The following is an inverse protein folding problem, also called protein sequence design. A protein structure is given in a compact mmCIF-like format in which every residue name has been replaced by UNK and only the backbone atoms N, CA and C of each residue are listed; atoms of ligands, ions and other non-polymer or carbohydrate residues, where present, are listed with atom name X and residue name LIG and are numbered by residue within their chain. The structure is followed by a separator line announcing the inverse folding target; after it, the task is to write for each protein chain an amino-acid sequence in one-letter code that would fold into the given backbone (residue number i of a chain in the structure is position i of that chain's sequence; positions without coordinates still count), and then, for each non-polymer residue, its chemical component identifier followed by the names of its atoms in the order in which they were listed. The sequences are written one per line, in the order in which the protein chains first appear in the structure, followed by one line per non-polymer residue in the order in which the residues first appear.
data_IF_644049384081
#
_entry.id   IF_644049384081
#
_cell.length_a   1.000
_cell.length_b   1.000
_cell.length_c   1.000
_cell.angle_alpha   90.00
_cell.angle_beta   90.00
_cell.angle_gamma   90.00
#
_symmetry.space_group_name_H-M   'P 1'
#
loop_
_entity.id
_entity.type
_entity.pdbx_description
1 polymer ?
#
# COMPACT_ATOMS: atom_id res chain seq x y z
N UNK A 1 12.53 -2.84 -22.95
CA UNK A 1 13.90 -2.82 -23.94
C UNK A 1 13.99 -2.98 -25.09
N UNK A 2 12.41 -2.87 -25.89
CA UNK A 2 12.21 -2.89 -27.34
C UNK A 2 13.04 -2.03 -27.82
N UNK A 3 12.89 -0.35 -27.72
CA UNK A 3 13.68 0.36 -28.28
C UNK A 3 15.38 0.05 -28.56
N UNK A 4 15.59 -0.53 -27.41
CA UNK A 4 17.29 -0.67 -27.75
C UNK A 4 17.48 -1.97 -28.68
N UNK A 5 16.30 -3.02 -28.54
CA UNK A 5 16.71 -4.46 -29.06
C UNK A 5 16.49 -3.72 -30.61
N UNK A 6 15.56 -2.78 -31.22
CA UNK A 6 14.80 -2.29 -32.24
C UNK A 6 16.71 -1.77 -33.17
N UNK A 7 17.39 -1.32 -32.72
CA UNK A 7 18.78 -0.42 -32.57
C UNK A 7 19.84 -1.01 -32.47
N UNK A 8 19.60 -2.84 -32.16
CA UNK A 8 21.03 -3.36 -31.72
C UNK A 8 21.74 -3.73 -32.81
N UNK A 9 21.03 -3.39 -34.44
CA UNK A 9 22.34 -3.67 -35.46
C UNK A 9 23.24 -2.48 -35.95
N UNK A 10 22.86 -1.39 -34.87
CA UNK A 10 23.76 -0.13 -34.88
C UNK A 10 24.99 0.31 -33.42
N UNK A 11 24.74 -0.98 -32.86
CA UNK A 11 25.03 -1.00 -31.52
C UNK A 11 25.97 -2.09 -31.29
N UNK A 12 27.14 -2.27 -31.44
CA UNK A 12 28.41 -3.35 -31.28
C UNK A 12 27.94 -3.90 -30.33
N UNK A 13 28.28 -5.17 -30.31
CA UNK A 13 27.68 -6.53 -29.34
C UNK A 13 27.97 -6.27 -28.23
N UNK A 14 29.04 -6.24 -27.93
CA UNK A 14 30.08 -5.44 -26.29
C UNK A 14 29.07 -4.60 -25.58
N UNK A 15 28.64 -3.36 -26.45
CA UNK A 15 28.55 -2.27 -25.81
C UNK A 15 26.82 -2.17 -25.62
N UNK A 16 26.27 -3.35 -26.47
CA UNK A 16 24.79 -3.46 -26.25
C UNK A 16 24.74 -4.15 -25.20
N UNK A 17 25.14 -5.58 -25.02
CA UNK A 17 25.92 -6.40 -23.63
C UNK A 17 25.62 -5.22 -22.26
N UNK A 18 26.87 -4.56 -22.57
CA UNK A 18 26.65 -3.46 -21.70
C UNK A 18 25.51 -2.55 -21.04
N UNK A 19 25.09 -2.48 -21.97
CA UNK A 19 23.82 -1.09 -21.70
C UNK A 19 22.71 -2.41 -21.19
N UNK A 20 22.69 -3.50 -22.00
CA UNK A 20 22.07 -4.13 -21.20
C UNK A 20 21.81 -4.62 -19.93
N UNK A 21 23.19 -4.60 -19.25
CA UNK A 21 23.74 -5.14 -18.11
C UNK A 21 23.57 -4.01 -17.24
N UNK A 22 24.00 -2.70 -17.96
CA UNK A 22 23.83 -1.51 -16.70
C UNK A 22 22.35 -1.12 -16.64
N UNK A 23 21.23 -1.58 -17.75
CA UNK A 23 19.92 -1.49 -17.26
C UNK A 23 19.48 -2.25 -16.59
N UNK A 24 19.83 -3.74 -16.47
CA UNK A 24 19.65 -4.35 -15.69
C UNK A 24 20.14 -4.28 -13.81
N UNK A 25 21.37 -3.85 -13.85
CA UNK A 25 22.07 -3.10 -12.72
C UNK A 25 21.17 -1.33 -12.40
N UNK A 26 20.81 -0.30 -13.28
CA UNK A 26 20.37 0.11 -12.61
C UNK A 26 18.75 0.26 -12.18
N UNK A 27 17.72 -0.92 -12.87
CA UNK A 27 16.93 -1.11 -12.72
C UNK A 27 16.33 -2.10 -11.36
N UNK A 28 17.45 -2.99 -10.85
CA UNK A 28 17.55 -3.70 -9.37
C UNK A 28 17.84 -2.68 -8.66
N UNK A 29 18.09 -1.09 -8.93
CA UNK A 29 18.28 -0.57 -7.67
C UNK A 29 17.26 0.29 -7.36
N UNK A 30 16.26 0.24 -7.42
CA UNK A 30 15.03 0.86 -7.48
C UNK A 30 13.94 0.30 -6.67
N UNK A 31 14.14 -1.02 -6.10
CA UNK A 31 13.80 -0.91 -4.75
C UNK A 31 14.70 -1.92 -3.74
N UNK A 32 14.93 -1.49 -2.42
CA UNK A 32 16.07 -1.78 -1.50
C UNK A 32 15.56 -3.66 -1.89
N UNK A 33 16.54 -4.24 -1.34
CA UNK A 33 16.53 -5.77 -1.36
C UNK A 33 15.03 -6.25 -0.66
N UNK A 34 14.10 -6.61 -1.67
CA UNK A 34 12.93 -7.18 -0.92
C UNK A 34 12.83 -8.41 0.17
N UNK A 35 14.01 -9.08 -0.18
CA UNK A 35 14.70 -10.17 0.62
C UNK A 35 15.73 -9.07 1.68
N UNK A 36 16.15 -9.98 2.77
CA UNK A 36 16.67 -9.90 3.54
C UNK A 36 18.50 -10.30 3.27
N UNK A 37 18.62 -11.05 2.40
CA UNK A 37 20.08 -11.51 1.72
C UNK A 37 19.27 -11.22 0.44
N UNK A 38 21.17 -11.04 0.10
CA UNK A 38 21.21 -10.51 -1.85
C UNK A 38 21.89 -12.75 -2.14
N UNK A 39 21.09 -13.06 -2.84
CA UNK A 39 21.27 -14.51 -3.52
C UNK A 39 21.97 -14.17 -4.39
N UNK A 40 22.34 -13.07 -5.14
CA UNK A 40 23.16 -12.90 -6.38
C UNK A 40 24.29 -12.26 -6.00
N UNK A 41 24.82 -12.35 -4.73
CA UNK A 41 26.33 -12.24 -4.96
C UNK A 41 26.82 -13.17 -3.63
N UNK A 42 27.45 -14.47 -3.81
CA UNK A 42 27.42 -15.10 -3.18
C UNK A 42 28.64 -14.88 -1.79
N UNK A 43 28.99 -13.91 -1.77
CA UNK A 43 30.13 -13.14 -0.71
C UNK A 43 29.36 -12.53 0.22
N UNK A 44 27.80 -12.15 -0.09
CA UNK A 44 27.06 -11.44 1.11
C UNK A 44 26.94 -12.48 2.12
N UNK A 45 26.37 -13.56 1.79
CA UNK A 45 25.70 -14.88 2.98
C UNK A 45 26.81 -14.95 3.68
N UNK A 46 27.51 -15.72 2.75
CA UNK A 46 29.32 -15.93 3.76
C UNK A 46 30.82 -15.33 3.00
N UNK A 47 31.58 -14.36 3.78
CA UNK A 47 32.78 -14.32 3.00
C UNK A 47 33.35 -15.67 3.64
N UNK A 48 34.88 -16.34 2.83
CA UNK A 48 35.46 -16.90 3.17
C UNK A 48 35.18 -18.40 4.12
N UNK A 49 34.60 -18.87 3.55
CA UNK A 49 34.17 -20.56 3.94
C UNK A 49 35.09 -21.13 3.11
N UNK A 50 35.55 -22.07 3.54
CA UNK A 50 36.36 -23.52 2.10
C UNK A 50 35.77 -25.03 2.69
N UNK A 51 34.44 -25.02 2.96
CA UNK A 51 33.94 -26.47 2.83
C UNK A 51 32.90 -25.63 2.51
N UNK A 52 32.10 -26.43 1.14
CA UNK A 52 30.66 -26.43 0.66
C UNK A 52 29.50 -26.65 1.50
N UNK A 53 29.94 -27.66 2.15
CA UNK A 53 28.79 -27.87 3.38
C UNK A 53 28.25 -26.70 4.13
N UNK A 54 29.24 -25.94 4.53
CA UNK A 54 28.86 -24.67 5.05
C UNK A 54 28.25 -24.04 4.49
N UNK A 55 28.38 -24.03 3.25
CA UNK A 55 28.22 -22.74 2.21
C UNK A 55 26.30 -23.25 1.96
N UNK A 56 26.17 -24.85 1.78
CA UNK A 56 24.69 -24.63 1.68
C UNK A 56 23.75 -25.04 3.05
N UNK A 57 24.30 -25.12 4.18
CA UNK A 57 23.02 -24.92 5.47
C UNK A 57 23.22 -23.69 5.53
N UNK A 58 24.29 -22.76 5.08
CA UNK A 58 23.91 -20.89 5.38
C UNK A 58 22.96 -20.47 4.46
N UNK A 59 23.04 -21.56 3.38
CA UNK A 59 22.03 -20.98 2.00
C UNK A 59 20.70 -21.03 2.42
N UNK A 60 20.51 -22.26 2.93
CA UNK A 60 19.77 -22.92 3.25
C UNK A 60 18.68 -22.14 4.35
N UNK A 61 19.19 -22.15 4.98
CA UNK A 61 19.12 -21.23 6.39
C UNK A 61 18.72 -19.44 6.28
N UNK A 62 19.29 -19.36 5.44
CA UNK A 62 19.25 -17.76 5.00
C UNK A 62 17.81 -17.64 3.87
N UNK A 63 17.49 -18.73 2.89
CA UNK A 63 16.40 -19.10 2.53
C UNK A 63 15.11 -19.32 3.34
N UNK A 64 15.10 -20.34 4.16
CA UNK A 64 13.96 -19.73 5.31
C UNK A 64 13.91 -19.18 5.81
N UNK A 65 14.46 -18.26 6.56
CA UNK A 65 14.65 -16.48 7.15
C UNK A 65 13.68 -15.91 6.27
N UNK A 66 14.28 -15.96 5.02
CA UNK A 66 13.63 -14.86 3.95
C UNK A 66 12.03 -14.94 3.50
N UNK A 67 12.26 -16.82 3.61
CA UNK A 67 10.49 -17.00 3.29
C UNK A 67 9.44 -16.92 4.08
N UNK A 68 10.21 -17.02 5.70
CA UNK A 68 9.53 -16.67 6.67
C UNK A 68 9.29 -15.02 6.50
N UNK A 69 10.28 -14.10 6.52
CA UNK A 69 9.81 -12.72 6.21
C UNK A 69 8.94 -12.55 5.32
N UNK A 70 8.98 -12.96 4.10
CA UNK A 70 8.07 -12.68 3.12
C UNK A 70 6.78 -13.07 3.39
N UNK A 71 6.76 -13.81 4.04
CA UNK A 71 4.99 -14.68 4.65
C UNK A 71 4.26 -14.33 5.38
N UNK A 72 5.11 -13.42 6.15
CA UNK A 72 4.47 -12.64 7.19
C UNK A 72 4.02 -11.61 7.01
N UNK A 73 4.95 -11.05 6.01
CA UNK A 73 4.86 -9.42 5.20
C UNK A 73 2.99 -9.87 4.49
N UNK A 74 3.20 -10.89 3.69
CA UNK A 74 1.78 -11.14 2.73
C UNK A 74 0.99 -11.12 3.81
N UNK A 75 1.02 -12.07 4.97
CA UNK A 75 0.10 -12.48 5.87
C UNK A 75 -0.68 -10.45 6.15
N UNK A 76 0.19 -10.07 6.53
CA UNK A 76 -0.05 -8.58 7.11
C UNK A 76 -1.05 -7.71 5.53
N UNK A 77 -0.61 -7.59 4.71
CA UNK A 77 -0.85 -7.19 3.65
C UNK A 77 -2.19 -7.58 3.36
N UNK A 78 -2.47 -9.07 3.51
CA UNK A 78 -4.18 -9.98 3.27
C UNK A 78 -5.19 -9.66 4.28
N UNK A 79 -4.85 -9.49 5.93
CA UNK A 79 -5.18 -9.28 6.58
C UNK A 79 -5.77 -7.21 6.30
N UNK A 80 -4.80 -6.49 5.90
CA UNK A 80 -4.98 -5.07 5.74
C UNK A 80 -5.99 -4.45 4.65
N UNK A 81 -5.83 -5.26 3.46
CA UNK A 81 -6.48 -5.63 2.50
C UNK A 81 -8.19 -5.70 2.68
N UNK A 82 -8.48 -6.63 3.57
CA UNK A 82 -9.84 -6.92 4.24
C UNK A 82 -10.40 -6.00 5.01
N UNK A 83 -9.27 -5.08 6.00
CA UNK A 83 -9.75 -4.22 7.09
C UNK A 83 -10.25 -3.26 6.02
N UNK A 84 -9.80 -3.05 4.91
CA UNK A 84 -9.75 -1.75 4.11
C UNK A 84 -11.01 -1.56 3.07
N UNK A 85 -12.16 -3.01 3.15
CA UNK A 85 -13.12 -3.30 2.28
C UNK A 85 -14.25 -1.94 2.42
N UNK A 86 -14.65 -1.53 0.81
CA UNK A 86 -15.78 -0.42 1.06
C UNK A 86 -16.55 -0.29 1.59
N UNK A 87 -16.57 0.90 2.41
CA UNK A 87 -18.05 1.31 3.38
C UNK A 87 -19.36 1.46 2.52
N UNK A 88 -20.33 0.03 2.31
CA UNK A 88 -21.53 0.04 1.82
C UNK A 88 -22.43 0.77 2.28
N UNK A 89 -22.59 1.90 3.46
CA UNK A 89 -23.65 2.31 4.22
C UNK A 89 -23.29 3.45 4.86
N UNK A 90 -23.84 4.60 5.21
CA UNK A 90 -23.31 4.98 6.60
C UNK A 90 -23.96 4.24 8.17
N UNK A 91 -23.64 3.85 8.37
CA UNK A 91 -23.67 3.34 9.90
C UNK A 91 -23.68 4.54 10.47
N UNK A 92 -24.19 3.86 12.05
CA UNK A 92 -23.87 5.28 13.16
C UNK A 92 -22.50 5.62 13.31
N UNK A 93 -21.67 4.84 13.74
CA UNK A 93 -19.98 4.82 13.97
C UNK A 93 -19.47 5.92 12.56
N UNK A 94 -20.07 5.95 11.49
CA UNK A 94 -19.63 6.54 10.27
C UNK A 94 -20.42 8.01 10.19
N UNK A 95 -21.85 7.91 11.04
CA UNK A 95 -22.55 9.10 11.02
C UNK A 95 -21.75 10.18 11.95
N UNK A 96 -21.49 9.21 13.42
CA UNK A 96 -20.72 10.11 13.89
C UNK A 96 -19.41 10.63 13.93
N UNK A 97 -18.71 10.06 13.04
CA UNK A 97 -17.22 10.38 12.44
C UNK A 97 -17.50 11.29 11.60
N UNK A 98 -18.16 11.39 10.51
CA UNK A 98 -19.07 12.37 9.36
C UNK A 98 -19.13 13.81 10.48
N UNK A 99 -20.09 13.74 11.48
CA UNK A 99 -20.50 15.03 12.85
C UNK A 99 -19.37 15.24 12.95
N UNK A 100 -17.95 14.60 13.79
CA UNK A 100 -16.79 15.15 14.17
C UNK A 100 -15.91 16.02 13.09
N UNK A 101 -16.11 15.11 12.04
CA UNK A 101 -14.96 15.93 10.68
C UNK A 101 -15.92 17.06 10.39
N UNK A 102 -17.18 17.26 10.34
CA UNK A 102 -17.74 18.97 10.04
C UNK A 102 -17.33 19.75 11.30
N UNK A 103 -18.00 18.98 12.59
CA UNK A 103 -17.68 20.24 13.14
C UNK A 103 -16.37 20.53 13.53
N UNK A 104 -14.90 19.26 13.42
CA UNK A 104 -13.48 20.18 13.42
C UNK A 104 -13.35 20.71 12.07
N UNK A 105 -14.07 20.80 10.71
CA UNK A 105 -13.78 22.01 9.89
C UNK A 105 -14.17 23.20 9.91
N UNK A 106 -15.43 23.53 10.77
CA UNK A 106 -15.96 24.52 10.75
C UNK A 106 -15.71 25.31 12.29
N UNK A 107 -14.83 24.67 13.28
CA UNK A 107 -14.42 24.48 14.36
C UNK A 107 -16.04 24.74 15.26
N UNK A 108 -16.45 24.10 15.26
CA UNK A 108 -17.98 24.02 16.10
C UNK A 108 -17.76 22.81 17.08
N UNK A 109 -17.80 23.28 18.14
CA UNK A 109 -17.55 22.30 19.63
C UNK A 109 -19.03 21.80 20.08
N UNK A 110 -18.83 20.64 20.06
CA UNK A 110 -20.36 19.86 20.64
C UNK A 110 -19.72 18.82 22.25
N UNK A 111 -21.11 18.96 22.89
CA UNK A 111 -20.93 18.31 23.76
C UNK A 111 -20.29 16.76 23.46
N UNK A 112 -21.11 16.14 22.57
CA UNK A 112 -21.04 14.98 21.86
C UNK A 112 -21.04 14.94 20.24
N UNK A 113 -20.30 14.10 20.04
CA UNK A 113 -20.46 14.24 18.03
C UNK A 113 -21.10 13.09 17.64
N UNK A 114 -22.25 13.68 17.74
CA UNK A 114 -23.88 12.55 17.01
C UNK A 114 -24.48 13.66 16.34
N UNK A 115 -25.43 12.53 15.49
CA UNK A 115 -26.55 13.56 14.43
C UNK A 115 -27.16 14.24 15.23
N UNK A 116 -28.23 14.34 16.23
CA UNK A 116 -28.91 15.09 17.33
C UNK A 116 -28.91 15.54 17.56
N UNK A 117 -27.67 15.74 18.21
CA UNK A 117 -26.65 17.14 19.06
C UNK A 117 -26.49 18.29 17.45
N UNK A 118 -25.46 17.58 16.66
CA UNK A 118 -25.73 18.67 15.50
C UNK A 118 -26.84 19.46 14.99
N UNK A 119 -27.97 18.68 14.77
CA UNK A 119 -29.13 18.86 14.80
C UNK A 119 -29.28 19.99 15.27
N UNK A 120 -29.99 19.94 16.71
CA UNK A 120 -29.96 21.03 17.33
C UNK A 120 -29.22 22.31 17.66
N UNK A 121 -27.68 21.97 17.43
CA UNK A 121 -26.79 23.38 17.31
C UNK A 121 -27.13 24.22 15.68
N UNK A 122 -27.62 23.44 14.46
CA UNK A 122 -27.52 24.02 13.53
C UNK A 122 -29.01 24.60 13.07
N UNK A 123 -30.04 23.92 14.04
CA UNK A 123 -31.07 24.55 14.57
C UNK A 123 -31.34 25.79 15.01
N UNK A 124 -30.47 25.84 16.42
CA UNK A 124 -30.80 26.92 17.15
C UNK A 124 -29.51 27.97 16.43
N UNK A 125 -28.67 28.21 15.72
CA UNK A 125 -28.17 29.18 14.94
C UNK A 125 -28.55 29.35 13.48
N UNK A 126 -29.69 28.51 13.76
CA UNK A 126 -30.75 29.30 11.68
C UNK A 126 -30.21 29.02 10.87
N UNK A 127 -28.77 27.82 10.90
CA UNK A 127 -28.07 27.48 9.32
C UNK A 127 -28.90 26.94 8.51
N UNK A 128 -29.79 26.34 8.70
CA UNK A 128 -30.77 25.10 7.91
C UNK A 128 -31.94 25.86 7.32
N UNK A 129 -31.94 27.23 6.30
CA UNK A 129 -32.83 27.84 6.00
C UNK A 129 -33.76 27.21 4.84
N UNK A 130 -33.43 26.22 4.35
CA UNK A 130 -34.08 25.66 3.02
C UNK A 130 -34.34 24.46 3.17
N UNK A 131 -32.79 23.59 3.30
CA UNK A 131 -32.92 22.32 3.30
C UNK A 131 -33.48 21.31 4.61
N UNK A 132 -34.14 20.74 5.32
CA UNK A 132 -34.11 20.11 6.37
C UNK A 132 -33.26 19.24 6.68
N UNK A 133 -32.77 19.10 7.96
CA UNK A 133 -31.65 18.38 8.74
C UNK A 133 -30.98 16.97 8.01
N UNK A 134 -32.35 16.42 7.90
CA UNK A 134 -32.62 14.91 7.19
C UNK A 134 -31.38 15.05 5.67
N UNK A 135 -32.16 15.88 4.77
CA UNK A 135 -31.69 15.61 3.46
C UNK A 135 -30.17 16.33 3.83
N UNK A 136 -29.71 17.27 4.16
CA UNK A 136 -28.69 17.74 4.57
C UNK A 136 -27.32 16.46 4.84
N UNK A 137 -27.45 16.17 6.17
CA UNK A 137 -27.20 14.93 6.85
C UNK A 137 -26.92 13.68 6.08
N UNK A 138 -27.96 13.41 4.94
CA UNK A 138 -27.72 12.04 4.49
C UNK A 138 -26.74 12.98 3.01
N UNK A 139 -26.85 14.34 2.63
CA UNK A 139 -25.84 14.43 1.49
C UNK A 139 -24.26 14.55 2.16
N UNK A 140 -24.10 15.03 3.49
CA UNK A 140 -23.13 14.91 4.10
C UNK A 140 -22.40 13.60 4.26
N UNK A 141 -23.41 12.96 4.92
CA UNK A 141 -22.52 11.28 4.77
C UNK A 141 -22.62 10.48 3.70
N UNK A 142 -23.05 11.10 2.29
CA UNK A 142 -22.97 10.31 0.91
C UNK A 142 -21.64 10.74 0.57
N UNK A 143 -21.25 12.20 0.50
CA UNK A 143 -20.54 12.67 0.44
C UNK A 143 -18.49 12.26 1.29
N UNK A 144 -18.96 12.17 2.65
CA UNK A 144 -17.78 11.20 3.67
C UNK A 144 -18.12 9.57 2.65
N UNK A 145 -18.70 9.25 3.00
CA UNK A 145 -18.59 8.09 1.89
C UNK A 145 -17.84 7.63 0.46
N UNK A 146 -18.12 8.80 -0.38
CA UNK A 146 -18.09 8.64 -1.79
C UNK A 146 -15.75 8.86 -1.16
N UNK A 147 -15.52 9.73 -0.37
CA UNK A 147 -14.17 10.14 -0.19
C UNK A 147 -13.60 9.26 0.83
N UNK A 148 -14.50 9.00 1.96
CA UNK A 148 -13.79 7.47 1.84
C UNK A 148 -13.47 6.59 1.56
N UNK A 149 -14.37 5.62 0.99
CA UNK A 149 -14.35 4.80 -0.61
C UNK A 149 -13.08 5.48 -1.79
N UNK A 150 -12.85 6.27 -1.65
CA UNK A 150 -12.21 6.46 -3.29
C UNK A 150 -10.66 6.36 -2.35
N UNK A 151 -10.48 6.52 -1.30
CA UNK A 151 -9.20 6.83 -0.53
C UNK A 151 -8.88 4.91 0.06
N UNK A 152 -9.81 4.20 0.28
CA UNK A 152 -9.90 3.01 0.54
C UNK A 152 -9.37 2.23 -0.85
N UNK A 153 -9.89 2.52 -1.94
CA UNK A 153 -9.78 1.68 -3.10
C UNK A 153 -7.94 2.27 -3.74
N UNK A 154 -7.39 3.46 -3.32
CA UNK A 154 -6.23 3.92 -3.84
C UNK A 154 -5.43 3.13 -2.96
N UNK A 155 -5.53 2.56 -1.76
CA UNK A 155 -5.46 2.22 -0.51
C UNK A 155 -5.22 0.71 -0.97
N UNK A 156 -6.03 -0.06 -1.28
CA UNK A 156 -5.84 -1.56 -1.67
C UNK A 156 -5.43 -1.65 -2.84
N UNK A 157 -5.61 -0.44 -4.05
CA UNK A 157 -4.53 -0.55 -5.08
C UNK A 157 -3.18 -1.03 -4.82
N UNK A 158 -2.93 0.13 -4.17
CA UNK A 158 -1.07 -0.10 -3.55
C UNK A 158 -0.72 -1.21 -2.52
N UNK A 159 -2.11 -1.86 -1.72
CA UNK A 159 -1.31 -3.12 -1.38
C UNK A 159 -1.64 -4.48 -2.13
N UNK A 160 -2.40 -4.51 -3.53
CA UNK A 160 -2.21 -5.26 -3.89
C UNK A 160 -1.15 -5.32 -5.08
N UNK A 161 -0.83 -3.93 -5.62
CA UNK A 161 0.64 -3.79 -6.00
C UNK A 161 1.84 -4.63 -5.39
N UNK A 162 1.79 -4.26 -4.15
CA UNK A 162 3.24 -4.65 -2.83
C UNK A 162 2.56 -6.30 -2.55
N UNK A 163 1.10 -6.87 -2.63
CA UNK A 163 1.42 -8.44 -2.88
C UNK A 163 1.98 -8.75 -4.06
N UNK A 164 1.67 -8.47 -5.31
CA UNK A 164 2.25 -9.11 -6.32
C UNK A 164 3.74 -9.21 -6.59
N UNK A 165 4.14 -7.37 -6.27
CA UNK A 165 5.51 -7.69 -5.71
C UNK A 165 6.31 -9.04 -5.03
N UNK A 166 5.76 -9.25 -3.76
CA UNK A 166 6.40 -10.06 -2.90
C UNK A 166 6.02 -11.91 -3.46
N UNK A 167 4.39 -11.68 -4.34
CA UNK A 167 4.76 -13.25 -5.02
C UNK A 167 5.83 -13.80 -6.18
N UNK A 168 6.18 -12.74 -6.33
CA UNK A 168 7.02 -12.69 -7.10
C UNK A 168 8.51 -13.29 -6.93
N UNK A 169 8.80 -12.15 -6.08
CA UNK A 169 10.31 -12.08 -5.10
C UNK A 169 10.31 -13.84 -4.23
N UNK A 170 9.05 -13.99 -4.05
CA UNK A 170 8.86 -15.71 -3.27
C UNK A 170 9.36 -16.81 -4.33
N UNK A 171 9.35 -16.43 -5.61
CA UNK A 171 9.64 -17.50 -6.69
C UNK A 171 11.06 -17.48 -7.09
N UNK A 172 11.75 -16.73 -7.23
CA UNK A 172 13.12 -16.38 -7.16
C UNK A 172 14.06 -16.54 -5.73
N UNK A 173 13.63 -16.47 -4.61
CA UNK A 173 14.13 -17.56 -4.00
C UNK A 173 14.63 -19.27 -3.79
#
# INVERSE_FOLDING_TARGET
MEIIDRHSNIIPEGDYLEICNNLRKAYKVKEGHSTLFDYSDTNTILPNISSVYFEMEFYDRAAELDYDFLSHQMTYLLSEKEAHLPFQRASKTIQNITVRHYCERYGIELSEYTPNVLKVYLDENNILKEKGFTKFFKDLCRSYLQMENNFREIYRNNINNRIQNLRELSNEI
#
